data_IF_678675679395
#
_entry.id   IF_678675679395
#
_cell.length_a   1.000
_cell.length_b   1.000
_cell.length_c   1.000
_cell.angle_alpha   90.00
_cell.angle_beta   90.00
_cell.angle_gamma   90.00
#
_symmetry.space_group_name_H-M   'P 1'
#
loop_
_entity.id
_entity.type
_entity.pdbx_description
1 polymer ?
#
# COMPACT_ATOMS: atom_id res chain seq x y z
N UNK A 1 -2.28 -6.94 -4.88
CA UNK A 1 -0.91 -7.94 -4.82
C UNK A 1 -0.11 -7.26 -3.60
N UNK A 2 0.26 -6.24 -3.20
CA UNK A 2 1.01 -6.08 -2.66
C UNK A 2 0.94 -6.54 -0.73
N UNK A 3 -0.60 -5.90 0.16
CA UNK A 3 -0.87 -6.50 1.39
C UNK A 3 -0.39 -7.64 1.63
N UNK A 4 -1.10 -8.86 0.60
CA UNK A 4 -0.66 -10.63 0.58
C UNK A 4 0.85 -10.96 1.06
N UNK A 5 2.00 -10.06 0.16
CA UNK A 5 2.93 -10.36 0.68
C UNK A 5 3.39 -10.22 2.32
N UNK A 6 2.96 -8.81 2.33
CA UNK A 6 3.32 -7.95 3.69
C UNK A 6 2.41 -8.92 5.12
N UNK A 7 1.41 -9.35 4.59
CA UNK A 7 0.63 -10.65 5.67
C UNK A 7 1.43 -11.74 5.66
N UNK A 8 2.60 -12.41 4.74
CA UNK A 8 3.29 -13.26 4.89
C UNK A 8 4.70 -12.89 5.45
N UNK A 9 5.01 -11.76 5.15
CA UNK A 9 6.29 -11.53 6.61
C UNK A 9 5.60 -11.05 7.72
N UNK A 10 4.82 -10.83 8.31
CA UNK A 10 3.65 -10.31 9.07
C UNK A 10 3.72 -12.02 9.89
N UNK A 11 2.79 -12.84 9.16
CA UNK A 11 2.92 -14.32 9.73
C UNK A 11 3.91 -14.96 10.02
N UNK A 12 5.01 -14.57 9.20
CA UNK A 12 6.20 -15.81 9.22
C UNK A 12 7.72 -15.10 10.26
N UNK A 13 7.37 -13.98 10.64
CA UNK A 13 8.55 -13.12 11.46
C UNK A 13 7.94 -12.14 12.38
N UNK A 14 6.83 -11.55 12.36
CA UNK A 14 6.34 -10.53 13.23
C UNK A 14 6.73 -10.92 15.07
N UNK A 15 6.23 -12.08 15.33
CA UNK A 15 5.93 -12.67 16.74
C UNK A 15 6.97 -12.83 17.19
N UNK A 16 8.48 -13.62 16.36
CA UNK A 16 9.14 -13.93 16.45
C UNK A 16 10.44 -12.72 16.95
N UNK A 17 10.33 -11.47 15.67
CA UNK A 17 11.18 -10.32 15.54
C UNK A 17 10.65 -9.43 16.89
N UNK A 18 9.62 -8.89 16.27
CA UNK A 18 8.95 -7.60 17.25
C UNK A 18 8.77 -6.67 15.60
N UNK A 19 9.53 -7.32 14.72
CA UNK A 19 9.74 -5.84 13.34
C UNK A 19 8.17 -5.99 12.77
N UNK A 20 7.87 -4.49 12.89
CA UNK A 20 5.83 -4.27 12.45
C UNK A 20 6.40 -4.39 10.88
N UNK A 21 5.41 -5.18 10.25
CA UNK A 21 4.56 -5.50 9.01
C UNK A 21 3.82 -4.76 8.09
N UNK A 22 3.60 -3.76 7.48
CA UNK A 22 2.78 -2.71 7.14
C UNK A 22 2.36 -2.22 5.77
N UNK A 23 1.14 -2.63 4.77
CA UNK A 23 1.13 -1.95 3.87
C UNK A 23 0.64 -0.64 3.85
N UNK A 24 0.57 0.05 2.99
CA UNK A 24 0.23 1.54 2.78
C UNK A 24 -0.47 2.07 1.66
N UNK A 25 -1.30 2.77 1.58
CA UNK A 25 -2.22 3.28 0.21
C UNK A 25 -2.02 4.61 0.81
N UNK A 26 -1.60 5.56 0.13
CA UNK A 26 -1.31 6.95 0.95
C UNK A 26 -2.53 8.04 0.08
N UNK A 27 -3.37 7.62 -0.75
CA UNK A 27 -4.43 8.44 -1.79
C UNK A 27 -3.59 7.91 -3.44
N UNK A 28 -4.46 8.60 -4.48
CA UNK A 28 -4.07 8.72 -5.53
C UNK A 28 -3.46 9.93 -5.37
N UNK A 29 -1.91 9.45 -6.07
CA UNK A 29 -0.52 10.35 -6.26
C UNK A 29 -1.08 10.81 -7.74
N UNK A 30 -1.52 11.71 -8.44
CA UNK A 30 -2.20 11.45 -9.93
C UNK A 30 -0.57 12.19 -10.73
N UNK A 31 0.53 13.46 -10.03
CA UNK A 31 1.15 14.03 -10.40
C UNK A 31 2.54 12.78 -10.92
N UNK A 32 2.99 11.83 -9.84
CA UNK A 32 3.95 11.32 -10.33
C UNK A 32 4.05 10.53 -11.37
N UNK A 33 5.59 10.15 -11.62
CA UNK A 33 6.00 10.08 -13.09
C UNK A 33 5.12 8.58 -13.01
N UNK A 34 4.47 7.91 -12.73
CA UNK A 34 4.05 6.34 -12.88
C UNK A 34 3.49 6.15 -14.34
N UNK A 35 2.42 7.43 -14.49
CA UNK A 35 1.51 6.69 -16.10
C UNK A 35 2.22 8.01 -16.39
N UNK A 36 3.76 8.19 -16.80
CA UNK A 36 4.64 8.75 -17.64
C UNK A 36 4.38 7.93 -19.08
N UNK A 37 4.23 6.92 -19.41
CA UNK A 37 3.83 6.16 -20.59
C UNK A 37 2.27 6.08 -21.06
N UNK A 38 1.79 6.38 -20.33
CA UNK A 38 0.40 6.15 -20.53
C UNK A 38 -0.13 7.57 -21.57
N UNK A 39 -1.10 7.49 -22.58
CA UNK A 39 -1.46 8.07 -23.29
C UNK A 39 -1.49 9.63 -23.05
N UNK A 40 -1.11 10.21 -23.60
CA UNK A 40 -1.41 11.85 -23.47
C UNK A 40 -2.50 12.60 -22.78
N UNK A 41 -3.37 11.53 -23.46
CA UNK A 41 -4.81 12.95 -23.12
C UNK A 41 -5.46 11.85 -21.34
N UNK A 42 -4.86 10.87 -21.21
CA UNK A 42 -5.14 10.37 -19.67
C UNK A 42 -3.84 11.42 -18.64
N UNK A 43 -2.99 11.43 -19.36
CA UNK A 43 -2.28 12.00 -18.08
C UNK A 43 -2.29 13.98 -17.71
N UNK A 44 -3.58 13.93 -19.50
CA UNK A 44 -3.70 15.73 -18.76
C UNK A 44 -5.18 15.73 -18.18
N UNK A 45 -6.30 14.59 -18.12
CA UNK A 45 -7.62 14.17 -18.12
C UNK A 45 -7.62 13.40 -16.18
N UNK A 46 -6.76 12.75 -16.52
CA UNK A 46 -6.48 11.66 -15.27
C UNK A 46 -6.31 12.81 -13.65
N UNK A 47 -5.65 13.78 -13.20
CA UNK A 47 -5.67 14.24 -12.38
C UNK A 47 -6.11 15.31 -11.76
N UNK A 48 -6.73 16.06 -12.96
CA UNK A 48 -7.62 16.92 -12.28
C UNK A 48 -9.48 16.10 -12.22
N UNK A 49 -9.59 15.03 -12.82
CA UNK A 49 -10.50 13.88 -12.55
C UNK A 49 -10.23 13.81 -11.29
N UNK A 50 -9.14 13.98 -10.63
CA UNK A 50 -8.87 12.75 -9.39
C UNK A 50 -9.33 13.80 -8.31
N UNK A 51 -8.56 15.08 -8.64
CA UNK A 51 -9.31 16.06 -7.75
C UNK A 51 -9.93 16.35 -7.70
N UNK A 52 -10.81 16.70 -8.63
CA UNK A 52 -12.00 18.03 -8.49
C UNK A 52 -13.58 16.23 -8.44
N UNK A 53 -13.52 15.14 -9.11
CA UNK A 53 -14.29 14.74 -9.33
C UNK A 53 -14.35 13.62 -8.26
N UNK A 54 -13.74 12.54 -8.40
CA UNK A 54 -13.69 11.47 -7.04
C UNK A 54 -12.84 11.84 -5.88
N UNK A 55 -12.44 13.20 -5.86
CA UNK A 55 -11.77 13.81 -4.42
C UNK A 55 -10.80 12.70 -4.23
N UNK A 56 -10.20 11.83 -4.72
CA UNK A 56 -9.11 11.00 -4.07
C UNK A 56 -7.86 10.76 -4.31
N UNK A 57 -7.53 12.60 -4.87
CA UNK A 57 -5.99 13.40 -5.48
C UNK A 57 -5.53 13.53 -4.37
N UNK A 58 -4.24 13.26 -4.12
CA UNK A 58 -3.23 13.42 -2.93
C UNK A 58 -1.88 13.73 -3.35
N UNK A 59 -1.14 14.99 -3.07
CA UNK A 59 -0.11 15.53 -3.60
C UNK A 59 1.42 14.57 -3.50
N UNK A 60 2.54 14.43 -4.00
CA UNK A 60 3.64 13.86 -3.76
C UNK A 60 3.77 14.01 -2.12
N UNK A 61 3.67 15.41 -1.70
CA UNK A 61 4.11 16.23 -0.24
C UNK A 61 2.96 15.05 0.82
N UNK A 62 1.90 15.41 0.63
CA UNK A 62 1.30 14.59 1.50
C UNK A 62 0.86 13.01 1.85
N UNK A 63 1.40 12.41 0.35
CA UNK A 63 1.55 11.24 0.54
C UNK A 63 3.31 10.53 1.19
N UNK A 64 4.09 11.75 1.13
CA UNK A 64 5.42 11.66 2.29
C UNK A 64 4.62 11.76 3.42
N UNK A 65 4.25 12.42 3.94
CA UNK A 65 3.60 13.18 5.09
C UNK A 65 2.83 11.46 5.72
N UNK A 66 2.51 10.88 4.60
CA UNK A 66 1.69 9.98 5.30
C UNK A 66 2.77 8.63 5.33
N UNK A 67 3.24 8.49 4.64
CA UNK A 67 4.67 7.59 4.59
C UNK A 67 5.30 7.59 6.26
N UNK A 68 5.74 9.11 6.20
CA UNK A 68 6.40 9.34 7.26
C UNK A 68 5.54 9.31 8.95
N UNK A 69 4.55 9.25 8.72
CA UNK A 69 2.99 8.55 10.26
C UNK A 69 3.61 7.67 10.13
N UNK A 70 3.36 6.34 9.05
CA UNK A 70 3.51 5.15 8.97
C UNK A 70 5.04 4.55 10.04
N UNK A 71 6.00 5.36 9.47
CA UNK A 71 7.17 4.58 9.93
C UNK A 71 7.55 5.37 11.58
N UNK A 72 6.93 6.47 11.86
CA UNK A 72 7.24 6.94 12.93
C UNK A 72 6.08 7.19 14.11
N UNK A 73 4.69 7.08 13.52
CA UNK A 73 3.92 7.37 14.96
C UNK A 73 3.27 5.91 15.27
N UNK A 74 3.89 6.11 17.17
CA UNK A 74 3.35 4.81 17.91
C UNK A 74 1.85 4.26 17.36
N UNK A 75 0.87 5.24 16.92
CA UNK A 75 -0.11 4.79 16.59
C UNK A 75 -0.75 3.70 16.22
N UNK A 76 0.12 4.00 14.42
CA UNK A 76 0.46 3.02 13.57
C UNK A 76 1.41 1.96 13.57
N UNK A 77 1.79 1.48 14.99
CA UNK A 77 2.88 0.29 14.62
C UNK A 77 2.49 -0.99 14.34
N UNK A 78 0.92 -0.91 14.74
CA UNK A 78 -0.35 -2.54 14.22
C UNK A 78 0.56 -3.03 13.04
N UNK A 79 1.25 -4.51 13.17
CA UNK A 79 1.53 -5.28 12.18
C UNK A 79 0.45 -5.78 11.17
N UNK A 80 0.33 -6.25 10.17
CA UNK A 80 -0.38 -7.18 9.60
C UNK A 80 -1.46 -6.43 8.55
N UNK A 81 -0.99 -4.67 8.58
CA UNK A 81 -2.38 -3.93 8.45
C UNK A 81 -2.20 -3.66 7.31
N UNK A 82 -3.32 -2.87 6.27
CA UNK A 82 -3.31 -1.89 5.21
C UNK A 82 -3.52 -0.58 5.92
N UNK A 83 -2.74 0.64 5.73
CA UNK A 83 -2.94 1.57 6.59
C UNK A 83 -3.45 2.43 4.38
N UNK A 84 -4.82 3.09 5.33
CA UNK A 84 -5.63 4.27 4.23
C UNK A 84 -5.77 5.89 5.14
N UNK A 85 -5.94 6.49 4.26
CA UNK A 85 -6.45 7.83 4.48
C UNK A 85 -8.10 8.26 4.30
N UNK A 86 -8.93 8.60 5.07
CA UNK A 86 -9.66 9.21 4.46
C UNK A 86 -9.82 10.87 4.47
N UNK A 87 -10.95 11.31 3.64
CA UNK A 87 -11.02 12.73 3.51
C UNK A 87 -10.25 13.90 4.50
N UNK A 88 -10.58 13.09 5.63
CA UNK A 88 -9.88 14.08 6.39
C UNK A 88 -8.56 14.36 7.08
N UNK A 89 -7.61 13.49 6.47
CA UNK A 89 -6.49 12.85 6.47
C UNK A 89 -6.40 12.19 7.85
N UNK A 90 -7.81 11.70 8.08
CA UNK A 90 -7.72 10.69 9.40
C UNK A 90 -6.96 9.40 8.46
N UNK A 91 -6.32 8.86 9.51
CA UNK A 91 -5.85 7.23 8.82
C UNK A 91 -6.80 5.87 9.74
N UNK A 92 -6.60 4.18 9.24
CA UNK A 92 -7.54 3.58 9.25
C UNK A 92 -7.13 2.58 8.77
N UNK A 93 -7.51 1.10 9.51
CA UNK A 93 -7.01 0.32 8.68
C UNK A 93 -8.00 -0.31 7.58
N UNK A 94 -7.53 -0.24 6.19
CA UNK A 94 -8.34 -0.75 5.12
C UNK A 94 -8.90 -2.10 5.10
N UNK A 95 -9.85 -2.38 4.53
CA UNK A 95 -10.33 -3.89 4.18
C UNK A 95 -9.53 -4.24 3.24
N UNK A 96 -9.42 -5.80 3.31
CA UNK A 96 -8.19 -6.26 2.45
C UNK A 96 -9.46 -7.17 1.39
N UNK A 97 -9.61 -7.26 -0.06
CA UNK A 97 -10.56 -8.10 -1.07
C UNK A 97 -10.11 -9.37 -0.32
N UNK A 98 -11.03 -10.08 -0.76
CA UNK A 98 -11.04 -11.75 -0.87
C UNK A 98 -9.75 -11.90 -1.43
N UNK A 99 -9.16 -11.51 -2.52
CA UNK A 99 -8.08 -12.37 -2.80
C UNK A 99 -6.54 -11.95 -2.44
N UNK A 100 -6.44 -10.63 -1.26
CA UNK A 100 -5.53 -10.25 -1.00
C UNK A 100 -5.52 -11.14 0.27
N UNK A 101 -6.49 -11.12 1.11
CA UNK A 101 -6.48 -12.04 2.58
C UNK A 101 -6.52 -13.63 2.30
N UNK A 102 -6.53 -13.94 1.06
CA UNK A 102 -6.39 -14.93 0.74
C UNK A 102 -4.50 -16.23 1.28
N UNK A 103 -4.93 -16.55 2.23
CA UNK A 103 -3.62 -16.99 2.92
C UNK A 103 -2.89 -18.25 2.00
N UNK A 104 -3.66 -19.01 1.36
CA UNK A 104 -2.97 -20.06 0.42
C UNK A 104 -2.67 -19.26 -1.01
N UNK A 105 -2.89 -18.38 -1.42
CA UNK A 105 -2.69 -18.08 -2.70
C UNK A 105 -1.23 -16.61 -1.94
N UNK A 106 -1.36 -16.23 -0.97
CA UNK A 106 -0.04 -15.70 -0.30
C UNK A 106 1.00 -16.20 -0.35
N UNK A 107 0.53 -17.64 0.79
CA UNK A 107 2.09 -18.54 1.02
C UNK A 107 2.39 -19.30 -0.34
N UNK A 108 1.85 -19.54 -1.56
CA UNK A 108 2.26 -20.19 -2.79
C UNK A 108 2.63 -19.08 -3.63
N UNK A 109 2.66 -17.69 -3.48
CA UNK A 109 3.18 -16.52 -4.31
C UNK A 109 4.50 -16.58 -3.47
N UNK A 110 4.41 -16.61 -1.93
CA UNK A 110 5.87 -16.46 -1.11
C UNK A 110 6.78 -17.41 -1.68
N UNK A 111 6.46 -18.53 -1.87
CA UNK A 111 7.44 -19.66 -2.38
C UNK A 111 7.81 -19.93 -3.68
N UNK A 112 6.81 -19.27 -4.84
CA UNK A 112 7.28 -19.69 -5.86
C UNK A 112 8.41 -17.97 -5.80
N UNK A 113 8.05 -16.80 -5.61
CA UNK A 113 9.23 -15.26 -5.64
C UNK A 113 10.57 -15.92 -5.02
N UNK A 114 10.54 -17.01 -3.72
CA UNK A 114 11.64 -17.39 -3.09
C UNK A 114 12.23 -18.13 -4.64
N UNK A 115 11.90 -19.13 -5.00
CA UNK A 115 12.65 -19.72 -5.74
C UNK A 115 12.71 -19.13 -7.25
N UNK A 116 12.40 -17.76 -7.85
CA UNK A 116 12.31 -17.03 -8.54
C UNK A 116 13.68 -16.14 -8.31
N UNK A 117 13.74 -15.76 -7.01
CA UNK A 117 14.77 -15.00 -6.71
C UNK A 117 16.26 -15.56 -6.02
N UNK A 118 16.15 -17.07 -6.12
CA UNK A 118 17.10 -17.83 -5.73
C UNK A 118 17.35 -18.26 -3.57
N UNK A 119 16.58 -17.26 -3.34
CA UNK A 119 16.76 -17.87 -2.43
C UNK A 119 16.37 -19.45 -1.81
N UNK A 120 15.66 -19.76 -2.50
CA UNK A 120 15.89 -21.09 -2.11
C UNK A 120 15.64 -22.13 -3.75
#
# INVERSE_FOLDING_TARGET
MLPANVLEFHRRYHEETGITFASLYPGCIATTGLFREHINLFRVLFPPFQKYITKGFVSEEEAGKRLAQVVSDPNLSKSGVYWSWNKNSASFENQLSQEASDAHKARKMWEISEKLVGLV
#
